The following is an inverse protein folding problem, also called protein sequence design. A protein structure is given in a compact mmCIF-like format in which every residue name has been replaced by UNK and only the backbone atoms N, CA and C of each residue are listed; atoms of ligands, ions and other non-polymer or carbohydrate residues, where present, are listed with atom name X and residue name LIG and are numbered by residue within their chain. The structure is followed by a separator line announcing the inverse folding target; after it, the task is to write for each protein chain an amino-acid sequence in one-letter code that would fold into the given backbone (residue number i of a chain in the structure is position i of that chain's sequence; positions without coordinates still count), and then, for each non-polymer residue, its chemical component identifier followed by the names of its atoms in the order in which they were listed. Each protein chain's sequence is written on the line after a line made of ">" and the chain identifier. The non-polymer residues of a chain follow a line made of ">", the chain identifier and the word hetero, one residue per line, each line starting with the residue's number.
data_IF_166165038986
#
_entry.id   IF_166165038986
#
_cell.length_a   1.000
_cell.length_b   1.000
_cell.length_c   1.000
_cell.angle_alpha   90.00
_cell.angle_beta   90.00
_cell.angle_gamma   90.00
#
_symmetry.space_group_name_H-M   'P 1'
#
loop_
_entity.id
_entity.type
_entity.pdbx_description
1 polymer ?
#
# COMPACT_ATOMS: atom_id res chain seq x y z
N UNK A 1 -1.53 28.58 -0.39
CA UNK A 1 -1.77 28.67 1.06
C UNK A 1 -2.79 27.34 1.49
N UNK A 2 -3.33 26.90 2.57
CA UNK A 2 -4.08 25.66 2.52
C UNK A 2 -5.60 26.45 2.90
N UNK A 3 -6.55 26.84 1.92
CA UNK A 3 -7.62 27.90 1.82
C UNK A 3 -9.08 27.13 2.63
N UNK A 4 -8.24 26.83 3.88
CA UNK A 4 -8.83 26.17 5.04
C UNK A 4 -8.88 27.09 6.42
N UNK A 5 -10.45 27.51 7.14
CA UNK A 5 -10.34 28.46 8.15
C UNK A 5 -9.34 28.19 9.54
N UNK A 6 -9.46 28.54 10.42
CA UNK A 6 -8.76 28.41 11.92
C UNK A 6 -8.76 27.40 12.08
N UNK A 7 -10.26 27.18 12.10
CA UNK A 7 -11.05 26.05 12.58
C UNK A 7 -11.12 24.95 12.28
N UNK A 8 -10.67 25.09 11.06
CA UNK A 8 -11.00 23.69 10.17
C UNK A 8 -9.71 22.68 10.11
N UNK A 9 -8.51 23.83 10.04
CA UNK A 9 -7.23 23.83 10.48
C UNK A 9 -6.56 23.29 11.99
N UNK A 10 -7.71 23.16 13.12
CA UNK A 10 -7.37 22.80 13.76
C UNK A 10 -7.89 21.95 14.72
N UNK A 11 -9.12 21.33 13.90
CA UNK A 11 -9.48 19.74 13.53
C UNK A 11 -8.12 18.61 12.59
N UNK A 12 -7.88 19.47 11.86
CA UNK A 12 -6.61 18.93 10.92
C UNK A 12 -5.80 18.69 11.69
N UNK A 13 -5.02 19.34 12.28
CA UNK A 13 -3.65 19.41 13.20
C UNK A 13 -3.86 18.14 14.26
N UNK A 14 -5.03 18.82 15.08
CA UNK A 14 -5.20 18.14 16.35
C UNK A 14 -6.72 17.56 16.22
N UNK A 15 -7.09 16.36 15.50
CA UNK A 15 -7.84 15.56 15.18
C UNK A 15 -8.58 15.04 17.18
N UNK A 16 -9.59 15.37 17.21
CA UNK A 16 -10.83 14.94 18.42
C UNK A 16 -10.91 13.39 17.73
N UNK A 17 -10.78 13.27 19.16
CA UNK A 17 -12.35 11.67 18.98
C UNK A 17 -12.12 10.64 17.51
N UNK A 18 -10.37 10.83 16.99
CA UNK A 18 -10.50 9.89 16.42
C UNK A 18 -9.78 8.31 17.14
N UNK A 19 -9.70 7.18 16.53
CA UNK A 19 -10.17 5.80 16.78
C UNK A 19 -11.00 4.95 17.35
N UNK A 20 -10.63 3.67 17.40
CA UNK A 20 -12.00 2.81 17.38
C UNK A 20 -12.51 3.25 19.05
N UNK A 21 -13.57 2.43 18.55
CA UNK A 21 -14.52 2.51 19.98
C UNK A 21 -15.26 1.30 19.96
N UNK A 22 -14.55 0.65 21.10
CA UNK A 22 -14.77 -0.90 21.13
C UNK A 22 -16.30 -1.08 22.04
N UNK A 23 -16.99 -0.09 22.85
CA UNK A 23 -18.06 -0.18 23.50
C UNK A 23 -19.27 0.31 22.56
N UNK A 24 -19.09 0.63 21.16
CA UNK A 24 -19.85 1.62 20.55
C UNK A 24 -21.52 0.59 20.45
N UNK A 25 -22.74 1.12 20.78
CA UNK A 25 -23.62 0.30 20.41
C UNK A 25 -24.47 0.97 19.35
N UNK A 26 -23.95 1.91 18.45
CA UNK A 26 -24.57 2.22 17.15
C UNK A 26 -22.88 2.96 16.46
N UNK A 27 -23.45 2.35 15.14
CA UNK A 27 -22.04 2.44 14.00
C UNK A 27 -22.69 2.85 12.64
N UNK A 28 -22.13 3.44 12.05
CA UNK A 28 -22.57 4.17 10.45
C UNK A 28 -21.29 4.28 9.89
N UNK A 29 -21.37 3.78 8.72
CA UNK A 29 -20.30 3.97 7.56
C UNK A 29 -20.85 4.55 6.16
N UNK A 30 -19.63 6.00 5.70
CA UNK A 30 -20.13 6.23 4.59
C UNK A 30 -18.85 6.43 3.66
N UNK A 31 -18.98 6.59 2.31
CA UNK A 31 -17.77 6.65 1.16
C UNK A 31 -17.30 5.28 0.68
N UNK A 32 -15.93 5.37 0.55
CA UNK A 32 -15.30 4.26 -0.19
C UNK A 32 -13.85 3.95 0.07
N UNK A 33 -13.34 3.22 0.52
CA UNK A 33 -12.25 2.63 0.14
C UNK A 33 -11.04 2.87 -1.10
N UNK A 34 -11.85 2.98 -1.86
CA UNK A 34 -11.47 3.53 -3.43
C UNK A 34 -11.65 4.93 -3.59
N UNK A 35 -12.37 5.58 -3.41
CA UNK A 35 -13.06 6.98 -3.31
C UNK A 35 -11.64 7.33 -2.64
N UNK A 36 -10.95 7.04 -1.67
CA UNK A 36 -10.22 7.85 -0.01
C UNK A 36 -11.14 8.53 0.50
N UNK A 37 -12.09 8.39 0.59
CA UNK A 37 -12.99 9.21 1.07
C UNK A 37 -14.15 8.42 2.17
N UNK A 38 -13.47 7.14 2.65
CA UNK A 38 -14.48 6.68 3.61
C UNK A 38 -14.27 6.47 5.24
N UNK A 39 -15.33 6.69 5.87
CA UNK A 39 -15.88 6.83 7.20
C UNK A 39 -16.66 5.86 7.87
N UNK A 40 -15.93 6.22 9.14
CA UNK A 40 -16.79 4.26 9.88
C UNK A 40 -16.90 5.54 11.36
N UNK A 41 -18.26 5.71 11.66
CA UNK A 41 -18.34 6.43 12.93
C UNK A 41 -19.12 5.76 14.01
N UNK A 42 -18.60 5.53 15.28
CA UNK A 42 -18.86 4.39 16.17
C UNK A 42 -19.49 5.40 16.98
N UNK A 43 -20.60 5.61 17.80
CA UNK A 43 -21.36 6.26 19.02
C UNK A 43 -21.73 5.00 20.34
N UNK A 44 -21.50 5.37 21.35
CA UNK A 44 -21.49 4.49 22.69
C UNK A 44 -23.15 5.82 23.04
N UNK A 45 -24.18 5.23 23.02
CA UNK A 45 -25.34 5.83 24.00
C UNK A 45 -26.39 5.44 24.81
N UNK A 46 -25.88 6.13 26.05
CA UNK A 46 -26.28 5.40 26.99
C UNK A 46 -27.65 6.69 27.22
N UNK A 47 -28.90 5.82 28.24
CA UNK A 47 -30.54 6.72 28.37
C UNK A 47 -31.16 7.52 27.31
N UNK A 48 -30.34 7.57 26.10
CA UNK A 48 -31.19 8.52 24.84
C UNK A 48 -30.13 9.65 24.61
N UNK A 49 -28.83 9.75 25.37
CA UNK A 49 -27.35 10.44 24.78
C UNK A 49 -26.62 9.82 24.66
N UNK A 50 -26.00 10.69 23.81
CA UNK A 50 -24.66 10.17 22.93
C UNK A 50 -23.70 10.30 24.15
N UNK A 51 -23.17 9.45 24.79
CA UNK A 51 -22.38 9.15 25.63
C UNK A 51 -20.46 9.40 25.63
N UNK A 52 -20.69 8.82 24.50
CA UNK A 52 -18.98 9.19 23.34
C UNK A 52 -19.22 9.01 22.04
N UNK A 53 -18.53 9.62 21.30
CA UNK A 53 -18.66 9.39 19.23
C UNK A 53 -16.91 9.13 19.62
N UNK A 54 -16.54 8.79 18.45
CA UNK A 54 -15.37 8.16 17.76
C UNK A 54 -15.57 8.28 16.43
N UNK A 55 -14.84 8.14 16.09
CA UNK A 55 -14.24 7.93 14.27
C UNK A 55 -12.84 7.51 13.44
N UNK A 56 -13.21 6.45 12.61
CA UNK A 56 -11.94 6.05 11.63
C UNK A 56 -12.36 6.44 10.20
N UNK A 57 -11.42 7.64 10.28
CA UNK A 57 -11.70 7.98 8.41
C UNK A 57 -10.52 8.29 7.60
N UNK A 58 -10.42 8.11 6.32
CA UNK A 58 -9.85 7.80 5.05
C UNK A 58 -9.84 9.43 4.47
N UNK A 59 -8.67 10.20 3.83
CA UNK A 59 -9.15 11.45 3.16
C UNK A 59 -8.68 12.60 4.38
N UNK A 60 -8.46 13.53 3.88
CA UNK A 60 -7.85 14.67 5.10
C UNK A 60 -9.33 15.63 5.39
N UNK A 61 -9.92 16.13 4.69
CA UNK A 61 -11.18 16.74 4.99
C UNK A 61 -12.30 15.79 5.86
N UNK A 62 -12.16 14.03 5.40
CA UNK A 62 -13.24 14.08 6.30
C UNK A 62 -12.87 13.70 7.33
N UNK A 63 -11.24 13.37 7.86
CA UNK A 63 -10.76 13.77 9.01
C UNK A 63 -11.27 15.13 9.86
N UNK A 64 -11.13 16.02 9.45
CA UNK A 64 -11.70 17.63 9.51
C UNK A 64 -12.96 17.69 10.15
N UNK A 65 -14.03 17.10 9.51
CA UNK A 65 -15.37 16.77 9.31
C UNK A 65 -16.03 16.10 10.46
N UNK A 66 -15.36 15.18 10.43
CA UNK A 66 -15.53 13.81 11.58
C UNK A 66 -15.41 14.13 12.83
N UNK A 67 -14.06 14.71 13.13
CA UNK A 67 -13.50 15.33 14.38
C UNK A 67 -14.60 16.51 14.91
N UNK A 68 -14.70 17.70 13.81
CA UNK A 68 -16.19 18.64 14.09
C UNK A 68 -17.43 17.93 14.70
N UNK A 69 -17.24 17.02 14.05
CA UNK A 69 -18.68 16.51 13.73
C UNK A 69 -18.88 15.35 15.46
N UNK A 70 -17.96 14.30 15.82
CA UNK A 70 -17.74 13.82 17.07
C UNK A 70 -18.06 14.77 18.61
N UNK A 71 -17.04 16.34 18.23
CA UNK A 71 -17.67 16.93 19.14
C UNK A 71 -18.56 17.76 19.57
N UNK A 72 -19.11 17.87 18.17
CA UNK A 72 -20.68 18.37 18.21
C UNK A 72 -21.79 17.57 18.59
N UNK A 73 -21.83 16.31 18.83
CA UNK A 73 -22.91 14.93 19.27
C UNK A 73 -22.45 14.77 20.33
N UNK A 74 -21.17 14.97 20.68
CA UNK A 74 -20.81 14.33 22.17
C UNK A 74 -21.64 14.72 23.22
N UNK A 75 -22.81 14.58 23.91
CA UNK A 75 -23.81 14.68 25.06
C UNK A 75 -24.91 15.45 24.56
N UNK A 76 -25.16 14.96 23.19
CA UNK A 76 -26.56 15.53 22.78
C UNK A 76 -27.50 14.61 23.06
N UNK A 77 -28.81 14.82 23.02
CA UNK A 77 -29.89 13.60 22.83
C UNK A 77 -30.31 13.47 21.40
N UNK A 78 -30.48 12.00 21.26
CA UNK A 78 -30.53 11.40 19.83
C UNK A 78 -32.07 12.49 18.87
N UNK A 79 -32.78 13.03 19.23
CA UNK A 79 -33.50 14.16 18.43
C UNK A 79 -32.95 15.23 18.29
N UNK A 80 -31.90 15.85 19.06
CA UNK A 80 -30.76 16.66 18.80
C UNK A 80 -29.85 16.49 17.87
N UNK A 81 -29.49 15.05 18.02
CA UNK A 81 -28.12 14.56 17.12
C UNK A 81 -28.57 13.98 15.85
N UNK A 82 -30.57 13.72 15.72
CA UNK A 82 -30.47 13.68 14.43
C UNK A 82 -30.89 15.15 13.21
N UNK A 83 -31.29 15.87 14.14
CA UNK A 83 -31.32 17.38 13.58
C UNK A 83 -30.07 18.48 13.59
N UNK A 84 -28.69 17.73 13.56
CA UNK A 84 -27.87 17.67 13.07
C UNK A 84 -27.54 18.13 11.82
N UNK A 85 -27.54 19.37 11.12
CA UNK A 85 -27.80 20.09 9.23
C UNK A 85 -25.92 19.61 8.86
N UNK A 86 -25.47 19.32 7.58
CA UNK A 86 -24.66 19.70 7.11
C UNK A 86 -24.30 21.21 7.18
N UNK A 87 -25.33 21.96 6.89
CA UNK A 87 -24.70 23.60 7.49
C UNK A 87 -24.67 23.88 8.44
N UNK A 88 -24.84 23.52 9.70
CA UNK A 88 -24.39 23.24 11.05
C UNK A 88 -22.91 22.91 11.44
N UNK A 89 -22.61 21.62 10.55
CA UNK A 89 -21.32 21.06 10.77
C UNK A 89 -20.53 22.04 9.66
N UNK A 90 -21.06 22.50 8.40
CA UNK A 90 -20.02 23.50 7.96
C UNK A 90 -19.93 25.01 8.66
N UNK A 91 -20.63 25.30 9.23
CA UNK A 91 -20.74 26.71 9.77
C UNK A 91 -19.80 26.44 11.41
N UNK A 92 -19.63 25.44 11.76
CA UNK A 92 -18.77 25.00 12.76
C UNK A 92 -17.61 25.12 12.31
N UNK A 93 -17.12 24.20 11.60
CA UNK A 93 -16.09 24.81 10.61
C UNK A 93 -15.61 26.08 10.08
N UNK A 94 -16.49 26.87 9.98
CA UNK A 94 -16.01 28.09 9.29
C UNK A 94 -16.09 28.22 7.47
N UNK A 95 -16.71 27.91 7.32
CA UNK A 95 -17.19 27.47 5.45
C UNK A 95 -16.13 26.45 4.78
N UNK A 96 -16.54 25.64 4.05
CA UNK A 96 -15.80 24.34 3.60
C UNK A 96 -15.65 24.47 2.18
N UNK A 97 -16.68 25.40 1.81
CA UNK A 97 -16.86 25.73 0.58
C UNK A 97 -16.85 24.39 -0.52
N UNK A 98 -16.26 24.32 -1.65
CA UNK A 98 -16.12 23.59 -2.62
C UNK A 98 -15.86 21.73 -1.91
N UNK A 99 -15.44 22.00 -0.36
CA UNK A 99 -15.16 20.37 0.20
C UNK A 99 -16.29 20.13 1.42
N UNK A 100 -17.44 20.74 1.00
CA UNK A 100 -19.24 20.41 1.33
C UNK A 100 -19.21 18.94 1.56
N UNK A 101 -18.94 17.98 0.73
CA UNK A 101 -18.59 16.42 0.08
C UNK A 101 -18.28 16.19 1.77
N UNK A 102 -17.35 16.14 1.97
CA UNK A 102 -16.88 15.49 3.04
C UNK A 102 -17.76 16.03 4.74
N UNK A 103 -18.41 16.93 4.56
CA UNK A 103 -19.36 17.20 5.56
C UNK A 103 -20.60 16.41 5.43
N UNK A 104 -20.96 16.47 4.18
CA UNK A 104 -22.08 15.38 3.30
C UNK A 104 -21.93 13.36 4.04
N UNK A 105 -20.68 13.12 4.18
CA UNK A 105 -20.18 12.58 4.17
C UNK A 105 -20.29 11.71 5.90
N UNK A 106 -19.68 12.36 6.45
CA UNK A 106 -19.96 12.80 7.85
C UNK A 106 -21.05 12.73 8.08
N UNK A 107 -21.96 13.42 7.82
CA UNK A 107 -23.62 13.35 8.22
C UNK A 107 -24.16 12.02 8.00
N UNK A 108 -23.76 11.47 6.65
CA UNK A 108 -24.13 10.70 6.20
C UNK A 108 -24.14 9.29 7.18
N UNK A 109 -22.29 8.95 7.65
CA UNK A 109 -22.42 8.30 8.40
C UNK A 109 -23.02 8.33 9.88
N UNK A 110 -23.65 9.73 10.40
CA UNK A 110 -24.47 10.16 11.77
C UNK A 110 -25.83 9.13 11.93
N UNK A 111 -26.28 9.93 10.55
CA UNK A 111 -27.63 9.44 10.27
C UNK A 111 -27.48 7.82 10.16
N UNK A 112 -27.09 7.37 9.54
CA UNK A 112 -26.67 5.68 9.58
C UNK A 112 -26.80 5.10 11.14
N UNK A 113 -25.56 5.80 11.94
CA UNK A 113 -25.21 5.52 13.31
C UNK A 113 -26.36 5.34 14.19
N UNK A 114 -27.33 6.45 13.91
CA UNK A 114 -28.37 6.70 14.69
C UNK A 114 -29.69 5.71 14.08
N UNK A 115 -29.67 5.53 12.81
CA UNK A 115 -30.59 4.78 12.50
C UNK A 115 -30.30 3.27 13.01
N UNK A 116 -29.33 3.21 12.84
CA UNK A 116 -28.53 1.00 13.23
C UNK A 116 -29.24 1.32 14.23
N UNK A 117 -28.98 2.22 15.64
CA UNK A 117 -29.46 2.53 17.42
C UNK A 117 -30.69 2.29 17.29
N UNK A 118 -31.51 2.40 16.18
CA UNK A 118 -33.13 2.87 16.59
C UNK A 118 -33.65 1.80 15.81
N UNK A 119 -33.19 0.48 14.89
CA UNK A 119 -33.25 -0.52 14.36
C UNK A 119 -34.30 -0.09 12.99
N UNK A 120 -33.91 1.18 13.02
CA UNK A 120 -34.65 1.85 11.11
C UNK A 120 -33.24 1.82 10.41
N UNK A 121 -34.13 1.78 9.21
CA UNK A 121 -33.49 1.40 8.15
C UNK A 121 -33.10 3.26 6.97
N UNK A 122 -31.78 3.49 6.79
CA UNK A 122 -31.68 4.67 6.20
C UNK A 122 -31.08 4.22 5.08
N UNK A 123 -31.44 4.86 3.58
CA UNK A 123 -31.23 4.64 2.36
C UNK A 123 -30.39 6.33 2.53
N UNK A 124 -28.66 6.18 2.89
CA UNK A 124 -28.27 7.20 2.13
C UNK A 124 -28.16 8.08 0.60
N UNK A 125 -28.20 9.18 0.60
CA UNK A 125 -27.97 9.83 -0.78
C UNK A 125 -26.93 8.83 -1.47
N UNK A 126 -27.55 8.49 -2.86
CA UNK A 126 -26.66 7.87 -3.53
C UNK A 126 -25.52 8.95 -4.17
N UNK A 127 -24.42 9.00 -3.87
CA UNK A 127 -23.43 9.88 -4.66
C UNK A 127 -23.77 9.44 -5.90
N UNK A 128 -23.80 10.83 -6.58
CA UNK A 128 -23.56 10.51 -8.20
C UNK A 128 -22.30 9.48 -8.61
N UNK A 129 -22.18 8.55 -9.51
CA UNK A 129 -21.01 7.90 -9.28
C UNK A 129 -19.96 9.03 -9.71
N UNK A 130 -18.49 9.17 -9.34
CA UNK A 130 -17.87 9.66 -9.33
C UNK A 130 -17.15 9.49 -10.51
N UNK A 131 -17.06 10.62 -11.85
CA UNK A 131 -16.92 10.32 -12.97
C UNK A 131 -15.54 9.43 -13.15
N UNK A 132 -15.44 7.88 -13.71
CA UNK A 132 -14.89 7.59 -13.45
C UNK A 132 -13.87 8.03 -14.24
N UNK A 133 -12.60 8.34 -13.34
CA UNK A 133 -11.28 9.81 -13.70
C UNK A 133 -10.34 8.01 -14.64
N UNK A 134 -10.70 8.35 -16.28
CA UNK A 134 -10.02 7.64 -16.67
C UNK A 134 -8.49 8.05 -16.72
N UNK A 135 -8.24 7.28 -15.99
CA UNK A 135 -6.40 7.63 -15.26
C UNK A 135 -5.87 6.86 -16.44
N UNK A 136 -5.85 7.99 -17.68
CA UNK A 136 -4.65 7.87 -18.97
C UNK A 136 -3.83 7.50 -18.36
N UNK A 137 -3.64 6.29 -18.21
CA UNK A 137 -2.14 5.51 -17.83
C UNK A 137 -1.18 6.77 -18.70
N UNK A 138 0.02 7.13 -18.62
CA UNK A 138 0.80 7.82 -19.01
C UNK A 138 2.10 6.54 -19.03
N UNK A 139 2.44 6.01 -18.36
CA UNK A 139 2.96 4.45 -18.58
C UNK A 139 2.96 3.70 -19.94
N UNK A 140 3.31 3.03 -20.95
CA UNK A 140 2.87 1.91 -21.54
C UNK A 140 2.84 0.86 -20.62
N UNK A 141 1.72 0.30 -21.29
CA UNK A 141 0.94 -1.27 -20.46
C UNK A 141 2.18 -1.58 -21.17
N UNK A 142 3.22 -1.99 -19.80
CA UNK A 142 4.27 -3.12 -19.95
C UNK A 142 3.26 -4.23 -20.02
N UNK A 143 2.92 -5.04 -21.05
CA UNK A 143 1.90 -6.41 -20.97
C UNK A 143 2.91 -6.71 -20.45
N UNK A 144 3.04 -7.43 -19.22
CA UNK A 144 3.87 -8.52 -18.74
C UNK A 144 3.02 -9.88 -18.78
N UNK A 145 3.39 -10.13 -20.73
CA UNK A 145 3.21 -11.30 -20.98
C UNK A 145 3.83 -12.56 -19.91
N UNK A 146 3.02 -13.47 -19.45
CA UNK A 146 3.64 -14.57 -18.31
C UNK A 146 4.70 -15.27 -19.48
N UNK A 147 5.56 -15.06 -18.93
CA UNK A 147 7.09 -16.00 -19.65
C UNK A 147 6.48 -17.35 -19.52
N UNK A 148 5.84 -17.70 -20.01
CA UNK A 148 6.15 -19.62 -20.50
C UNK A 148 7.47 -19.66 -20.01
N UNK A 149 7.34 -20.60 -18.51
CA UNK A 149 8.18 -21.14 -18.15
C UNK A 149 8.40 -22.48 -19.01
N UNK A 150 9.72 -22.63 -19.50
CA UNK A 150 9.82 -24.23 -20.09
C UNK A 150 9.62 -25.02 -18.97
N UNK A 151 8.99 -26.43 -19.30
CA UNK A 151 8.64 -27.27 -18.55
C UNK A 151 9.18 -28.14 -18.16
N UNK A 152 10.78 -28.14 -18.57
CA UNK A 152 11.68 -29.80 -18.67
C UNK A 152 12.74 -29.35 -17.68
N UNK A 153 12.71 -29.78 -16.95
CA UNK A 153 13.94 -29.93 -15.92
C UNK A 153 14.73 -30.76 -17.21
N UNK A 154 16.07 -29.88 -17.24
CA UNK A 154 17.63 -30.17 -17.59
C UNK A 154 18.28 -30.85 -16.73
N UNK A 155 18.74 -31.87 -17.01
CA UNK A 155 20.01 -32.43 -15.55
C UNK A 155 20.92 -31.23 -15.22
N UNK A 156 21.00 -31.73 -13.73
CA UNK A 156 21.83 -30.67 -13.06
C UNK A 156 23.24 -30.94 -14.01
N UNK A 157 23.94 -31.47 -15.04
CA UNK A 157 25.22 -31.05 -14.92
C UNK A 157 25.08 -30.61 -16.79
N UNK A 158 24.04 -30.65 -17.41
CA UNK A 158 23.54 -30.00 -18.58
C UNK A 158 23.49 -28.77 -17.96
N UNK A 159 22.48 -28.18 -17.02
CA UNK A 159 22.29 -26.62 -16.57
C UNK A 159 23.38 -26.03 -16.39
N UNK A 160 24.66 -27.23 -15.78
CA UNK A 160 25.72 -26.59 -15.28
C UNK A 160 26.81 -26.03 -16.71
N UNK A 161 26.88 -27.05 -17.29
CA UNK A 161 27.04 -26.92 -18.38
C UNK A 161 26.98 -25.54 -19.68
N UNK A 162 25.27 -25.53 -19.43
CA UNK A 162 24.76 -23.87 -20.02
C UNK A 162 24.93 -23.20 -19.25
N UNK A 163 25.19 -22.31 -18.18
CA UNK A 163 25.55 -21.45 -17.13
C UNK A 163 27.14 -21.43 -17.29
N UNK A 164 27.79 -22.05 -17.41
CA UNK A 164 29.45 -21.83 -17.98
C UNK A 164 29.32 -21.62 -19.03
N UNK A 165 28.99 -22.05 -20.47
CA UNK A 165 28.83 -21.61 -21.79
C UNK A 165 28.28 -19.83 -21.54
N UNK A 166 27.18 -19.65 -21.28
CA UNK A 166 26.57 -18.32 -20.73
C UNK A 166 27.62 -17.28 -20.33
N UNK A 167 28.38 -17.92 -19.22
CA UNK A 167 29.20 -16.93 -18.75
C UNK A 167 30.78 -16.73 -19.15
N UNK A 168 31.21 -17.40 -20.15
CA UNK A 168 32.36 -17.50 -20.92
C UNK A 168 32.11 -16.08 -21.95
N UNK A 169 30.31 -16.08 -22.41
CA UNK A 169 29.88 -14.99 -23.89
C UNK A 169 30.18 -13.29 -22.86
N UNK A 170 29.85 -13.71 -21.61
CA UNK A 170 29.79 -12.37 -20.81
C UNK A 170 31.08 -12.13 -20.27
N UNK A 171 32.08 -12.33 -20.19
CA UNK A 171 33.52 -12.66 -19.75
C UNK A 171 34.31 -11.68 -20.50
N UNK A 172 33.99 -11.81 -21.74
CA UNK A 172 34.78 -10.28 -22.72
C UNK A 172 34.69 -8.93 -21.92
N UNK A 173 33.20 -8.62 -21.99
CA UNK A 173 32.59 -7.75 -21.34
C UNK A 173 32.84 -6.98 -19.82
N UNK A 174 32.85 -8.01 -18.95
CA UNK A 174 33.50 -8.27 -17.42
C UNK A 174 34.75 -7.74 -17.79
N UNK A 175 35.99 -8.03 -18.51
CA UNK A 175 37.04 -8.32 -18.59
C UNK A 175 37.40 -6.90 -18.81
N UNK A 176 36.90 -6.20 -19.71
CA UNK A 176 36.94 -4.96 -20.50
C UNK A 176 36.37 -4.12 -18.96
N UNK A 177 35.62 -4.39 -18.33
CA UNK A 177 35.33 -3.36 -17.25
C UNK A 177 36.25 -3.36 -16.19
N UNK A 178 37.13 -4.36 -15.94
CA UNK A 178 38.55 -4.76 -14.83
C UNK A 178 37.73 -5.77 -14.26
N UNK A 179 36.74 -6.38 -14.39
CA UNK A 179 36.35 -7.26 -13.16
C UNK A 179 36.76 -8.76 -13.85
N UNK A 180 36.05 -10.19 -13.59
CA UNK A 180 35.96 -11.29 -14.07
C UNK A 180 35.02 -11.83 -12.62
N UNK A 181 33.80 -12.83 -13.32
CA UNK A 181 33.25 -13.67 -12.82
C UNK A 181 33.70 -15.22 -13.03
N UNK A 182 33.64 -16.11 -11.95
CA UNK A 182 33.50 -17.38 -11.77
C UNK A 182 32.13 -18.33 -10.93
N UNK A 183 32.01 -19.23 -11.60
CA UNK A 183 31.02 -20.21 -10.93
C UNK A 183 31.37 -20.71 -10.15
N UNK A 184 30.70 -20.88 -8.99
CA UNK A 184 31.40 -21.63 -7.57
C UNK A 184 30.10 -22.62 -7.47
N UNK A 185 28.57 -22.48 -7.93
CA UNK A 185 27.67 -23.72 -7.43
C UNK A 185 26.53 -23.50 -8.08
N UNK A 186 25.66 -24.32 -8.62
CA UNK A 186 24.11 -24.17 -9.14
C UNK A 186 23.34 -24.53 -8.37
N UNK A 187 22.51 -24.42 -7.61
CA UNK A 187 21.51 -25.11 -6.91
C UNK A 187 19.97 -24.49 -7.17
N UNK A 188 19.37 -25.52 -8.52
CA UNK A 188 18.42 -24.75 -9.30
C UNK A 188 18.06 -23.60 -9.75
N UNK A 189 17.19 -22.79 -8.91
CA UNK A 189 17.02 -21.47 -9.37
C UNK A 189 18.16 -20.91 -8.85
N UNK A 190 19.59 -20.67 -7.99
CA UNK A 190 20.11 -20.00 -7.21
C UNK A 190 21.42 -20.29 -8.04
N UNK A 191 22.21 -19.22 -8.64
CA UNK A 191 23.73 -19.17 -9.64
C UNK A 191 24.61 -18.59 -8.15
N UNK A 192 25.44 -19.31 -7.65
CA UNK A 192 26.75 -18.60 -6.75
C UNK A 192 27.73 -18.31 -7.44
N UNK A 193 27.91 -17.22 -7.64
CA UNK A 193 29.15 -16.86 -8.36
C UNK A 193 30.28 -16.24 -7.76
N UNK A 194 31.27 -16.21 -7.54
CA UNK A 194 32.46 -14.86 -7.56
C UNK A 194 32.99 -14.09 -8.56
N UNK A 195 32.54 -12.56 -8.17
CA UNK A 195 32.78 -11.46 -8.70
C UNK A 195 34.72 -11.31 -7.76
N UNK A 196 35.57 -10.61 -9.25
CA UNK A 196 36.58 -10.67 -8.85
C UNK A 196 36.90 -8.97 -9.62
N UNK A 197 37.95 -8.82 -9.03
CA UNK A 197 38.23 -6.99 -9.68
C UNK A 197 37.73 -6.28 -9.40
N UNK A 198 36.76 -5.12 -10.16
CA UNK A 198 36.41 -3.47 -9.87
C UNK A 198 34.88 -4.00 -9.56
N UNK A 199 34.35 -5.69 -10.02
CA UNK A 199 32.89 -6.16 -9.50
C UNK A 199 32.88 -6.50 -7.94
N UNK A 200 33.68 -6.63 -7.47
CA UNK A 200 33.73 -6.88 -5.97
C UNK A 200 33.05 -6.17 -4.73
N UNK A 201 32.67 -4.67 -5.48
CA UNK A 201 32.54 -3.88 -4.14
C UNK A 201 31.98 -2.50 -4.94
N UNK A 202 32.11 -2.43 -6.16
CA UNK A 202 31.55 -1.52 -6.95
C UNK A 202 29.99 -0.78 -7.03
N UNK A 203 29.66 0.20 -6.78
CA UNK A 203 27.95 1.00 -6.38
C UNK A 203 27.49 0.38 -7.63
N UNK A 204 28.34 0.21 -8.75
CA UNK A 204 27.45 -0.12 -10.26
C UNK A 204 27.42 -1.26 -10.27
N UNK A 205 28.36 -2.15 -9.43
CA UNK A 205 28.33 -3.74 -9.79
C UNK A 205 26.87 -3.93 -9.59
N UNK A 206 25.69 -3.81 -9.14
CA UNK A 206 24.52 -4.06 -9.73
C UNK A 206 23.95 -4.45 -10.76
N UNK A 207 24.60 -3.26 -11.84
CA UNK A 207 23.94 -3.05 -12.96
C UNK A 207 24.01 -4.44 -13.48
N UNK A 208 25.82 -4.72 -13.32
CA UNK A 208 26.91 -5.81 -14.09
C UNK A 208 25.74 -6.88 -14.03
N UNK A 209 25.77 -7.10 -12.15
CA UNK A 209 24.70 -8.42 -11.70
C UNK A 209 23.56 -8.58 -12.19
N UNK A 210 22.61 -7.52 -12.41
CA UNK A 210 21.11 -7.56 -13.09
C UNK A 210 21.69 -7.77 -14.90
N UNK A 211 22.48 -7.62 -15.66
CA UNK A 211 23.16 -7.92 -16.94
C UNK A 211 22.75 -9.57 -16.83
N UNK A 212 23.68 -9.86 -15.98
CA UNK A 212 24.21 -11.37 -15.72
C UNK A 212 23.37 -12.47 -15.32
N UNK A 213 22.21 -11.65 -14.36
CA UNK A 213 20.57 -12.67 -14.02
C UNK A 213 19.73 -12.33 -15.33
N UNK A 214 19.77 -11.50 -16.04
CA UNK A 214 19.15 -11.19 -17.34
C UNK A 214 19.55 -12.57 -18.46
N UNK A 215 20.71 -12.68 -18.64
CA UNK A 215 21.22 -13.39 -19.46
C UNK A 215 20.85 -14.73 -19.48
N UNK A 216 21.60 -15.29 -18.23
CA UNK A 216 21.16 -16.12 -17.25
C UNK A 216 19.18 -17.22 -17.33
N UNK A 217 18.66 -15.96 -16.91
CA UNK A 217 17.07 -16.17 -17.14
C UNK A 217 16.65 -15.90 -18.43
N UNK A 218 17.05 -15.39 -19.54
CA UNK A 218 16.45 -15.52 -21.00
C UNK A 218 17.50 -16.86 -21.44
N UNK A 219 18.46 -17.15 -20.93
CA UNK A 219 18.86 -18.88 -21.44
C UNK A 219 17.62 -20.24 -21.22
N UNK A 220 18.36 -19.64 -19.51
CA UNK A 220 17.40 -21.31 -18.99
C UNK A 220 15.91 -20.90 -19.05
N UNK A 221 15.30 -19.73 -19.18
CA UNK A 221 13.85 -19.84 -19.73
C UNK A 221 13.12 -19.91 -18.46
N UNK A 222 13.42 -19.40 -17.38
CA UNK A 222 13.09 -19.76 -16.02
C UNK A 222 13.48 -18.43 -15.28
N UNK A 223 13.52 -17.80 -13.61
CA UNK A 223 14.07 -16.47 -13.20
C UNK A 223 15.15 -17.40 -12.48
N UNK A 224 16.31 -16.23 -12.65
CA UNK A 224 17.38 -17.04 -11.92
C UNK A 224 17.87 -15.93 -11.05
N UNK A 225 18.18 -16.35 -9.78
CA UNK A 225 19.47 -15.55 -8.75
C UNK A 225 20.54 -15.65 -8.86
N UNK A 226 21.42 -14.25 -9.16
CA UNK A 226 22.46 -14.76 -8.97
C UNK A 226 23.03 -14.20 -7.93
N UNK A 227 23.55 -15.07 -7.09
CA UNK A 227 24.35 -14.61 -5.87
C UNK A 227 25.68 -14.29 -5.50
N UNK A 228 26.31 -13.20 -5.38
CA UNK A 228 27.72 -13.43 -5.04
C UNK A 228 27.96 -13.51 -4.21
N UNK A 229 28.98 -14.71 -4.04
CA UNK A 229 30.09 -15.30 -2.74
C UNK A 229 31.33 -15.04 -3.04
N UNK A 230 32.00 -15.15 -1.60
CA UNK A 230 33.26 -15.20 -1.48
C UNK A 230 33.85 -16.75 -1.73
N UNK A 231 35.23 -16.66 -2.34
CA UNK A 231 35.41 -17.95 -2.92
C UNK A 231 36.10 -18.19 -1.71
N UNK A 232 35.13 -19.25 -0.73
CA UNK A 232 35.65 -20.38 0.15
C UNK A 232 36.52 -21.33 -0.21
N UNK A 233 37.52 -21.72 -0.10
CA UNK A 233 38.36 -22.84 0.03
C UNK A 233 37.50 -23.60 0.73
N UNK A 234 36.97 -24.76 -0.19
CA UNK A 234 36.51 -25.87 0.23
C UNK A 234 37.62 -26.38 1.85
N UNK A 235 36.56 -26.87 2.60
CA UNK A 235 37.25 -27.15 4.07
C UNK A 235 37.32 -28.53 3.75
N UNK A 236 38.25 -29.14 3.56
CA UNK A 236 38.47 -30.46 3.68
C UNK A 236 39.12 -30.75 5.09
N UNK A 237 37.79 -31.64 5.36
CA UNK A 237 37.11 -32.44 6.66
C UNK A 237 36.20 -33.47 6.04
N UNK A 238 36.48 -34.82 6.19
CA UNK A 238 37.47 -36.11 6.64
C UNK A 238 37.33 -36.81 6.40
N UNK A 239 38.14 -38.00 6.33
CA UNK A 239 38.72 -39.26 6.79
C UNK A 239 38.51 -40.73 5.80
N UNK A 240 38.67 -41.55 4.90
CA UNK A 240 39.14 -42.11 4.61
C UNK A 240 40.84 -42.93 4.89
N UNK A 241 40.50 -44.12 5.76
CA UNK A 241 41.68 -44.78 5.97
C UNK A 241 43.24 -44.69 5.78
#
# INVERSE_FOLDING_TARGET
>A
MLDFSEKALDHFYNPRNAGPLEAANAVGSAGSLEGGDAIRLMLRIEAGVVAEARFQAFGGEEIVCCSALTVMVTGLGLEAARGLSVDALDAALGGLGARRRAAELAWTALQMALCQFEGRSFEPPQAAPAPAAAVKLLAPRHESKPRTVRDVPLSPDEEARLIAEVIETVRPRLRADGGDVTLLAVDGSKVRVHLTGACSGCQLAALTLGGLQKRLADALGRPIRVIPEEKRALVAIAGAR
#
